data_IF_080437499279
#
_entry.id   IF_080437499279
#
_cell.length_a   1.000
_cell.length_b   1.000
_cell.length_c   1.000
_cell.angle_alpha   90.00
_cell.angle_beta   90.00
_cell.angle_gamma   90.00
#
_symmetry.space_group_name_H-M   'P 1'
#
loop_
_entity.id
_entity.type
_entity.pdbx_description
1 polymer ?
#
# COMPACT_ATOMS: atom_id res chain seq x y z
N UNK A 1 8.78 34.95 29.26
CA UNK A 1 7.18 35.27 28.55
C UNK A 1 6.89 34.04 27.83
N UNK A 2 5.78 33.42 27.00
CA UNK A 2 5.87 32.63 25.99
C UNK A 2 5.01 33.19 25.04
N UNK A 3 4.76 32.67 24.04
CA UNK A 3 4.30 33.12 22.64
C UNK A 3 4.48 31.48 22.12
N UNK A 4 4.23 30.36 21.34
CA UNK A 4 2.60 29.91 21.25
C UNK A 4 2.55 29.95 19.94
N UNK A 5 2.78 28.73 19.39
CA UNK A 5 1.70 28.63 18.41
C UNK A 5 2.44 27.67 17.79
N UNK A 6 2.78 26.25 17.83
CA UNK A 6 2.93 24.74 17.10
C UNK A 6 1.28 24.40 16.71
N UNK A 7 0.95 25.10 15.68
CA UNK A 7 -0.14 24.46 15.20
C UNK A 7 -0.47 23.17 14.55
N UNK A 8 -0.22 22.42 15.72
CA UNK A 8 -0.07 20.96 15.09
C UNK A 8 -0.78 20.47 13.84
N UNK A 9 -0.46 19.93 12.64
CA UNK A 9 -1.01 19.68 11.80
C UNK A 9 -1.40 18.24 11.60
N UNK A 10 -2.71 18.25 13.33
CA UNK A 10 -3.43 17.04 13.08
C UNK A 10 -4.06 16.46 12.75
N UNK A 11 -4.41 15.47 12.20
CA UNK A 11 -5.01 14.96 11.37
C UNK A 11 -5.88 13.93 11.54
N UNK A 12 -7.33 13.93 11.31
CA UNK A 12 -7.87 12.48 11.55
C UNK A 12 -7.81 11.48 10.47
N UNK A 13 -7.56 10.14 10.96
CA UNK A 13 -7.21 9.30 9.64
C UNK A 13 -7.52 7.70 9.84
N UNK A 14 -8.71 7.20 9.47
CA UNK A 14 -8.59 5.50 8.95
C UNK A 14 -7.89 4.88 8.55
N UNK A 15 -6.97 4.05 9.02
CA UNK A 15 -5.69 3.73 8.37
C UNK A 15 -5.99 1.58 8.45
N UNK A 16 -5.42 0.91 7.30
CA UNK A 16 -4.98 -0.03 7.40
C UNK A 16 -3.84 -0.08 7.17
N UNK A 17 -2.81 -1.26 7.58
CA UNK A 17 -0.98 -1.09 6.88
C UNK A 17 -1.17 -2.56 6.64
N UNK A 18 -0.22 -2.89 5.97
CA UNK A 18 0.41 -4.53 5.37
C UNK A 18 1.92 -4.04 4.94
N UNK A 19 2.49 -5.48 5.60
CA UNK A 19 4.38 -5.64 5.15
C UNK A 19 4.31 -5.74 3.34
N UNK A 20 5.73 -5.22 2.91
CA UNK A 20 5.72 -5.23 1.70
C UNK A 20 5.89 -6.82 1.32
N UNK A 21 7.37 -7.33 1.94
CA UNK A 21 7.88 -8.98 1.42
C UNK A 21 7.69 -9.90 2.91
N UNK A 22 8.17 -8.80 4.00
CA UNK A 22 7.98 -9.99 5.24
C UNK A 22 7.41 -9.23 6.51
N UNK A 23 6.16 -10.61 7.26
CA UNK A 23 5.99 -10.07 8.04
C UNK A 23 6.54 -9.12 9.07
N UNK A 24 5.93 -8.14 9.63
CA UNK A 24 6.79 -7.18 10.40
C UNK A 24 6.45 -7.62 12.13
N UNK A 25 6.22 -8.10 13.00
CA UNK A 25 6.19 -8.61 14.00
C UNK A 25 6.90 -8.42 15.29
N UNK A 26 5.93 -7.57 16.28
CA UNK A 26 6.85 -7.21 17.99
C UNK A 26 7.65 -5.86 17.46
N UNK A 27 8.37 -5.27 16.09
CA UNK A 27 9.21 -4.83 15.83
C UNK A 27 8.74 -3.15 15.52
N UNK A 28 7.24 -3.39 15.56
CA UNK A 28 6.94 -1.85 14.95
C UNK A 28 5.77 -1.53 16.13
N UNK A 29 6.11 -0.12 16.61
CA UNK A 29 4.98 0.20 17.80
C UNK A 29 4.48 1.33 17.21
N UNK A 30 3.36 2.20 17.79
CA UNK A 30 2.83 3.15 17.26
C UNK A 30 2.98 4.05 18.74
N UNK A 31 3.16 5.33 19.30
CA UNK A 31 2.73 5.87 20.08
C UNK A 31 1.32 6.49 20.52
N UNK A 32 0.39 6.43 21.65
CA UNK A 32 -0.76 7.06 21.67
C UNK A 32 -0.52 7.36 23.45
N UNK A 33 -0.98 8.42 23.54
CA UNK A 33 -1.39 8.80 25.08
C UNK A 33 -0.08 8.51 25.78
N UNK A 34 0.77 8.65 25.16
CA UNK A 34 2.27 8.21 26.13
C UNK A 34 2.56 6.68 25.68
N UNK A 35 1.75 6.13 25.58
CA UNK A 35 1.72 4.17 25.72
C UNK A 35 2.01 3.91 24.07
N UNK A 36 2.98 3.01 24.31
CA UNK A 36 3.85 2.52 22.92
C UNK A 36 3.37 0.93 22.92
N UNK A 37 2.12 1.01 21.43
CA UNK A 37 1.28 -0.14 21.07
C UNK A 37 1.87 -1.20 20.25
N UNK A 38 2.09 -2.48 20.15
CA UNK A 38 2.49 -2.93 18.87
C UNK A 38 1.70 -2.81 17.93
N UNK A 39 2.41 -3.06 16.37
CA UNK A 39 1.39 -2.67 15.22
C UNK A 39 2.18 -3.83 14.23
N UNK A 40 1.60 -5.20 14.53
CA UNK A 40 2.08 -6.34 13.47
C UNK A 40 1.50 -6.33 12.72
N UNK A 41 2.57 -6.36 11.56
CA UNK A 41 2.03 -6.56 9.73
C UNK A 41 2.39 -7.63 9.45
N UNK A 42 0.99 -8.22 8.30
CA UNK A 42 1.48 -9.24 7.53
C UNK A 42 2.03 -9.13 6.16
N UNK A 43 2.33 -9.85 5.54
CA UNK A 43 3.07 -9.69 4.26
C UNK A 43 1.29 -9.88 2.84
N UNK A 44 0.89 -10.79 3.88
CA UNK A 44 -0.39 -11.51 2.61
C UNK A 44 -1.63 -10.83 3.01
N UNK A 45 -2.09 -10.12 4.10
CA UNK A 45 -3.24 -9.40 4.57
C UNK A 45 -2.99 -8.26 5.15
N UNK A 46 -3.84 -7.01 4.95
CA UNK A 46 -3.88 -5.87 6.03
C UNK A 46 -4.38 -6.26 7.19
N UNK A 47 -3.92 -4.93 8.35
CA UNK A 47 -4.43 -5.03 9.36
C UNK A 47 -6.03 -4.79 9.32
N UNK A 48 -6.35 -5.13 10.33
CA UNK A 48 -7.58 -4.28 10.55
C UNK A 48 -7.89 -2.50 10.55
N UNK A 49 -8.35 -1.65 10.23
CA UNK A 49 -8.63 -0.46 10.28
C UNK A 49 -8.49 -0.29 11.44
N UNK A 50 -7.81 0.95 11.56
CA UNK A 50 -7.16 1.57 12.49
C UNK A 50 -7.21 2.96 12.72
N UNK A 51 -8.03 3.57 13.95
CA UNK A 51 -8.17 5.33 14.02
C UNK A 51 -6.75 6.25 14.38
N UNK A 52 -6.71 7.04 14.23
CA UNK A 52 -5.94 7.72 14.44
C UNK A 52 -6.00 9.24 14.11
N UNK A 53 -5.76 10.01 15.71
CA UNK A 53 -5.45 11.28 15.67
C UNK A 53 -4.22 11.78 16.23
N UNK A 54 -3.42 12.84 15.41
CA UNK A 54 -2.38 13.03 15.42
C UNK A 54 -1.87 13.59 14.68
N UNK A 55 -0.70 14.36 15.46
CA UNK A 55 0.61 14.67 13.83
C UNK A 55 0.38 14.16 12.53
N UNK A 56 0.81 14.66 11.58
CA UNK A 56 1.55 14.69 10.47
C UNK A 56 2.40 15.20 10.19
N UNK A 57 3.95 13.92 10.01
CA UNK A 57 3.26 12.20 9.75
C UNK A 57 3.17 11.75 10.80
N UNK A 58 2.65 10.34 10.47
CA UNK A 58 2.75 9.44 11.37
C UNK A 58 4.18 8.86 11.91
N UNK A 59 4.26 8.90 12.89
CA UNK A 59 5.73 8.09 13.88
C UNK A 59 5.63 7.14 13.94
N UNK A 60 6.25 5.61 13.49
CA UNK A 60 6.48 4.79 14.03
C UNK A 60 7.55 4.14 14.67
N UNK A 61 7.61 3.64 15.90
CA UNK A 61 8.97 3.28 16.51
C UNK A 61 9.47 2.14 16.96
N UNK A 62 10.57 1.70 16.96
CA UNK A 62 11.24 0.82 17.00
C UNK A 62 11.34 0.13 18.82
N UNK A 63 11.30 -0.93 19.47
CA UNK A 63 12.21 -1.01 20.46
C UNK A 63 13.34 -1.50 20.46
N UNK A 64 14.13 -1.33 21.40
CA UNK A 64 15.90 -1.67 21.47
C UNK A 64 15.54 -1.34 23.33
N UNK A 65 16.36 -2.48 23.96
CA UNK A 65 17.39 -2.35 24.98
C UNK A 65 18.77 -1.22 25.08
N UNK A 66 18.67 -0.98 26.53
CA UNK A 66 19.39 0.16 26.64
C UNK A 66 20.10 -0.83 27.74
N UNK A 67 22.20 -0.40 27.54
CA UNK A 67 22.74 -1.40 28.02
C UNK A 67 22.76 -1.76 29.55
N UNK A 68 21.87 -1.22 30.38
CA UNK A 68 21.35 -1.07 31.93
C UNK A 68 19.74 -1.84 31.69
N UNK A 69 19.77 -2.21 30.72
CA UNK A 69 17.88 -3.12 30.53
C UNK A 69 17.12 -2.33 30.75
N UNK A 70 16.85 -0.53 30.51
CA UNK A 70 15.64 -0.23 30.19
C UNK A 70 15.24 -0.10 29.11
N UNK A 71 13.85 -0.08 28.44
CA UNK A 71 13.54 -0.13 27.34
C UNK A 71 13.58 1.33 26.55
N UNK A 72 14.28 1.35 25.40
CA UNK A 72 13.97 2.79 24.31
C UNK A 72 13.34 2.15 23.41
N UNK A 73 12.52 3.32 23.18
CA UNK A 73 11.74 3.84 21.42
C UNK A 73 12.28 4.58 20.77
N UNK A 74 12.68 3.95 19.77
CA UNK A 74 12.90 5.37 18.75
C UNK A 74 12.65 5.14 17.70
N UNK A 75 12.24 6.19 16.82
CA UNK A 75 11.59 6.33 15.24
C UNK A 75 12.67 5.29 14.30
N UNK A 76 11.72 4.57 13.72
CA UNK A 76 12.19 3.66 12.56
C UNK A 76 11.49 3.50 11.60
N UNK A 77 10.27 4.41 10.62
CA UNK A 77 9.36 4.65 10.24
C UNK A 77 8.47 6.00 10.33
N UNK A 78 8.34 6.44 9.35
CA UNK A 78 7.61 7.64 8.45
C UNK A 78 6.13 7.40 7.44
N UNK A 79 4.88 8.00 8.01
CA UNK A 79 3.97 7.68 7.25
C UNK A 79 3.78 9.34 7.10
N UNK A 80 3.64 10.17 6.09
CA UNK A 80 3.24 11.38 5.59
C UNK A 80 1.84 11.09 4.65
N UNK A 81 0.76 11.75 5.43
CA UNK A 81 -0.29 11.25 4.92
C UNK A 81 -0.90 12.76 3.86
N UNK A 82 -1.23 12.70 2.50
CA UNK A 82 -1.39 13.85 1.90
C UNK A 82 -2.33 14.24 1.94
N UNK A 83 -2.87 15.79 1.57
CA UNK A 83 -3.53 16.16 2.14
C UNK A 83 -5.23 15.96 1.11
N UNK A 84 -5.94 15.86 2.18
CA UNK A 84 -7.50 15.13 2.00
C UNK A 84 -7.83 13.96 2.51
N UNK A 85 -6.56 12.95 2.37
CA UNK A 85 -6.88 11.68 2.59
C UNK A 85 -7.14 11.53 3.92
N UNK A 86 -8.69 10.89 4.11
CA UNK A 86 -9.14 10.32 5.36
C UNK A 86 -8.93 8.50 5.56
N UNK A 87 -9.00 8.07 4.58
CA UNK A 87 -8.51 6.99 4.46
C UNK A 87 -7.63 6.21 3.58
N UNK A 88 -6.39 5.51 4.62
CA UNK A 88 -4.93 5.26 3.97
C UNK A 88 -4.99 4.04 3.92
N UNK A 89 -4.22 3.03 3.19
CA UNK A 89 -3.20 2.25 3.13
C UNK A 89 -1.69 2.78 3.11
N UNK A 90 -1.31 2.12 4.31
CA UNK A 90 -0.06 2.11 4.68
C UNK A 90 1.03 1.55 4.16
N UNK A 91 2.17 0.80 3.52
CA UNK A 91 2.71 -0.27 2.82
C UNK A 91 3.78 -0.15 3.48
N UNK A 92 4.33 -0.66 4.07
CA UNK A 92 5.69 -1.06 4.87
C UNK A 92 7.15 -1.63 4.05
N UNK A 93 7.91 -1.15 3.37
CA UNK A 93 9.17 -1.86 3.20
C UNK A 93 10.35 -1.40 3.64
N UNK A 94 10.89 -2.52 3.79
CA UNK A 94 12.34 -2.45 4.17
C UNK A 94 13.40 -1.74 3.59
N UNK A 95 14.27 -0.37 4.48
CA UNK A 95 14.89 0.63 4.03
C UNK A 95 16.31 0.24 4.62
N UNK A 96 16.88 -0.27 4.06
CA UNK A 96 18.51 -0.75 4.41
C UNK A 96 19.14 0.62 4.91
N UNK A 97 20.27 0.02 5.69
CA UNK A 97 20.26 2.02 6.64
C UNK A 97 21.44 2.27 4.91
N UNK A 98 22.07 1.77 4.13
CA UNK A 98 22.75 2.05 3.13
C UNK A 98 22.11 3.28 2.16
N UNK A 99 20.90 2.90 2.18
CA UNK A 99 19.92 3.65 1.50
C UNK A 99 18.80 4.58 2.44
N UNK A 100 18.95 4.49 3.86
CA UNK A 100 18.50 5.31 4.24
C UNK A 100 18.94 6.89 4.26
N UNK A 101 18.02 8.09 3.59
CA UNK A 101 18.84 9.50 4.15
C UNK A 101 18.12 9.92 5.63
N UNK A 102 17.17 8.93 6.47
CA UNK A 102 16.84 9.46 7.51
C UNK A 102 16.79 8.50 8.86
N UNK A 103 17.97 7.73 8.48
CA UNK A 103 18.13 6.61 9.22
C UNK A 103 16.43 5.65 9.83
N UNK A 104 15.46 6.01 9.25
CA UNK A 104 14.37 4.76 9.04
C UNK A 104 14.97 3.10 8.59
N UNK A 105 14.31 2.77 9.12
CA UNK A 105 14.73 1.06 8.97
C UNK A 105 13.46 0.97 7.80
N UNK A 106 12.43 1.13 7.80
CA UNK A 106 11.14 0.94 6.87
C UNK A 106 10.83 2.43 5.93
N UNK A 107 10.82 2.07 4.97
CA UNK A 107 9.95 3.35 3.95
C UNK A 107 8.38 2.78 4.13
N UNK A 108 7.81 3.91 4.14
CA UNK A 108 6.20 3.67 4.01
C UNK A 108 5.55 4.31 2.62
N UNK A 109 5.13 3.64 1.84
CA UNK A 109 4.12 4.58 0.73
C UNK A 109 2.70 4.43 1.39
N UNK A 110 2.01 5.52 1.35
CA UNK A 110 0.88 6.16 1.76
C UNK A 110 -0.23 5.89 0.52
N UNK A 111 -0.93 5.48 0.73
CA UNK A 111 -2.35 4.96 -0.75
C UNK A 111 -3.29 5.84 -0.11
N UNK A 112 -4.19 6.49 -0.72
CA UNK A 112 -5.55 7.30 -0.75
C UNK A 112 -6.28 5.82 -0.47
N UNK A 113 -6.88 4.85 0.08
CA UNK A 113 -7.82 3.94 0.32
C UNK A 113 -9.16 4.11 0.62
N UNK A 114 -9.90 5.15 0.23
CA UNK A 114 -11.11 5.44 0.18
C UNK A 114 -11.99 5.11 -0.54
N UNK A 115 -13.28 4.64 -0.32
CA UNK A 115 -14.05 3.83 -1.58
C UNK A 115 -14.47 5.01 -2.67
N UNK A 116 -14.35 6.33 -2.33
CA UNK A 116 -14.34 7.32 -3.68
C UNK A 116 -13.25 7.09 -4.73
N UNK A 117 -12.15 6.71 -4.57
CA UNK A 117 -11.08 6.84 -5.50
C UNK A 117 -10.78 4.79 -5.46
N UNK A 118 -11.42 4.00 -4.67
CA UNK A 118 -10.86 2.70 -4.72
C UNK A 118 -11.98 2.14 -4.13
N UNK A 119 -13.41 1.79 -4.99
CA UNK A 119 -14.51 1.57 -4.51
C UNK A 119 -14.71 -0.09 -4.19
N UNK A 120 -15.59 -0.76 -3.77
CA UNK A 120 -16.14 -2.71 -3.85
C UNK A 120 -16.36 -2.28 -5.34
N UNK A 121 -15.67 -3.79 -5.26
CA UNK A 121 -16.04 -4.77 -6.73
C UNK A 121 -14.55 -4.27 -7.99
N UNK A 122 -13.92 -3.25 -7.53
CA UNK A 122 -12.89 -2.49 -8.34
C UNK A 122 -11.75 -3.08 -8.15
N UNK A 123 -10.62 -3.23 -9.59
CA UNK A 123 -9.56 -3.31 -9.10
C UNK A 123 -8.28 -2.08 -9.52
N UNK A 124 -7.48 -1.74 -8.08
CA UNK A 124 -6.41 -0.63 -8.84
C UNK A 124 -5.51 -0.81 -8.98
N UNK A 125 -4.47 -0.43 -10.07
CA UNK A 125 -3.57 -0.41 -10.60
C UNK A 125 -2.48 0.21 -10.60
N UNK A 126 -1.53 0.03 -10.22
CA UNK A 126 -0.42 0.64 -10.12
C UNK A 126 0.85 0.18 -10.84
N UNK A 127 1.24 1.25 -11.52
CA UNK A 127 2.54 0.91 -12.27
C UNK A 127 3.96 1.73 -11.82
N UNK A 128 4.66 0.20 -11.13
CA UNK A 128 5.69 1.07 -10.88
C UNK A 128 6.94 -0.14 -11.19
N UNK A 129 6.66 0.13 -12.83
CA UNK A 129 7.86 -0.27 -13.84
C UNK A 129 8.22 1.19 -14.07
N UNK A 130 9.25 0.92 -14.84
CA UNK A 130 10.06 2.12 -15.98
C UNK A 130 8.93 2.19 -17.59
N UNK A 131 8.32 1.46 -17.36
CA UNK A 131 7.70 1.25 -18.79
C UNK A 131 6.39 1.33 -19.11
N UNK A 132 5.80 2.30 -20.40
CA UNK A 132 4.49 2.04 -20.51
C UNK A 132 3.46 0.55 -20.77
N UNK A 133 2.98 0.41 -19.92
CA UNK A 133 1.85 -0.60 -19.86
C UNK A 133 0.06 -0.68 -20.31
N UNK A 134 -0.41 -1.16 -21.04
CA UNK A 134 -1.85 -1.14 -21.25
C UNK A 134 -2.52 -2.94 -20.74
N UNK A 135 -3.41 -2.75 -20.21
CA UNK A 135 -4.52 -3.71 -19.61
C UNK A 135 -5.83 -4.09 -19.99
N UNK A 136 -6.38 -5.32 -20.08
CA UNK A 136 -7.62 -4.94 -20.67
C UNK A 136 -7.96 -6.38 -19.37
N UNK A 137 -9.17 -6.15 -18.66
CA UNK A 137 -9.99 -6.84 -17.27
C UNK A 137 -11.44 -6.50 -17.85
N UNK A 138 -11.74 -7.78 -18.13
CA UNK A 138 -13.05 -7.85 -18.94
C UNK A 138 -13.25 -7.48 -20.38
N UNK A 139 -14.00 -6.54 -20.20
CA UNK A 139 -14.27 -5.55 -21.25
C UNK A 139 -13.58 -4.23 -21.20
N UNK A 140 -12.86 -4.09 -20.41
CA UNK A 140 -12.56 -2.77 -20.20
C UNK A 140 -10.91 -2.40 -20.21
N UNK A 141 -10.61 -1.66 -21.11
CA UNK A 141 -9.17 -1.72 -21.74
C UNK A 141 -8.97 -0.02 -20.80
N UNK A 142 -7.72 -0.44 -20.18
CA UNK A 142 -6.49 0.91 -19.74
C UNK A 142 -5.43 1.16 -20.45
N UNK A 143 -4.41 2.20 -19.90
CA UNK A 143 -2.89 2.31 -20.13
C UNK A 143 -2.54 3.11 -18.80
N UNK A 144 -1.27 2.38 -18.38
CA UNK A 144 -0.45 3.37 -17.42
C UNK A 144 0.83 3.80 -17.65
N UNK A 145 1.14 5.29 -17.58
CA UNK A 145 2.18 5.22 -17.86
C UNK A 145 3.23 5.00 -16.21
N UNK A 146 4.34 5.07 -16.77
CA UNK A 146 5.56 4.83 -15.05
C UNK A 146 4.65 5.71 -13.97
N UNK A 147 5.04 4.95 -12.93
CA UNK A 147 4.16 6.00 -11.98
C UNK A 147 2.38 6.31 -11.87
N UNK A 148 2.21 5.83 -12.62
CA UNK A 148 0.61 6.02 -12.59
C UNK A 148 -0.52 4.84 -12.11
N UNK A 149 -1.30 5.48 -11.97
CA UNK A 149 -2.81 4.76 -11.49
C UNK A 149 -3.70 4.67 -11.91
N UNK A 150 -4.65 3.35 -12.35
CA UNK A 150 -5.81 3.41 -12.52
C UNK A 150 -7.07 2.45 -11.74
N UNK A 151 -8.18 2.84 -11.48
CA UNK A 151 -9.48 2.31 -11.00
C UNK A 151 -10.13 1.76 -11.95
N UNK A 152 -10.31 0.30 -12.04
CA UNK A 152 -11.01 -0.53 -13.26
C UNK A 152 -12.22 -0.98 -12.76
N UNK A 153 -13.35 -0.72 -12.56
CA UNK A 153 -14.87 -1.28 -12.26
C UNK A 153 -14.81 -3.21 -13.06
N UNK A 154 -14.87 -4.25 -11.98
CA UNK A 154 -15.05 -5.32 -12.39
C UNK A 154 -16.75 -5.22 -12.40
N UNK A 155 -17.19 -6.09 -12.89
CA UNK A 155 -18.38 -6.65 -13.20
C UNK A 155 -18.65 -8.82 -13.52
N UNK A 156 -19.13 -9.16 -12.09
CA UNK A 156 -20.01 -10.13 -12.28
C UNK A 156 -20.09 -10.34 -14.10
N UNK A 157 -19.67 -11.58 -14.24
CA UNK A 157 -20.15 -12.55 -15.40
C UNK A 157 -20.43 -14.04 -15.41
N UNK A 158 -21.09 -14.59 -15.94
CA UNK A 158 -22.21 -15.27 -15.81
C UNK A 158 -21.14 -16.74 -15.12
N UNK A 159 -20.06 -16.46 -15.35
CA UNK A 159 -19.16 -17.62 -14.78
C UNK A 159 -18.11 -17.10 -13.29
N UNK A 160 -18.78 -15.88 -13.22
CA UNK A 160 -17.73 -15.55 -11.86
C UNK A 160 -15.91 -14.91 -12.93
N UNK A 161 -15.78 -15.14 -13.75
CA UNK A 161 -14.43 -15.11 -14.55
C UNK A 161 -14.43 -13.66 -15.42
N UNK A 162 -13.02 -13.62 -14.55
CA UNK A 162 -12.55 -11.71 -15.03
C UNK A 162 -11.01 -12.32 -16.02
N UNK A 163 -11.40 -12.26 -17.05
CA UNK A 163 -10.04 -12.56 -18.10
C UNK A 163 -9.24 -11.00 -17.53
N UNK A 164 -8.20 -11.07 -17.47
CA UNK A 164 -6.67 -9.82 -17.04
C UNK A 164 -5.97 -10.20 -18.03
N UNK A 165 -5.57 -8.99 -19.27
CA UNK A 165 -4.28 -9.14 -20.19
C UNK A 165 -3.26 -7.76 -19.88
N UNK A 166 -2.02 -7.96 -20.15
CA UNK A 166 -1.08 -7.12 -20.08
C UNK A 166 -0.28 -7.37 -21.24
N UNK A 167 -0.14 -5.92 -21.89
CA UNK A 167 0.88 -5.92 -22.41
C UNK A 167 1.82 -4.59 -22.15
N UNK A 168 3.25 -4.67 -23.02
CA UNK A 168 3.90 -3.45 -22.66
C UNK A 168 4.10 -2.84 -23.89
N UNK A 169 4.19 -1.49 -24.08
CA UNK A 169 3.99 -0.23 -25.03
C UNK A 169 4.97 0.29 -25.34
N UNK A 170 5.78 -0.10 -26.41
CA UNK A 170 7.10 -0.01 -26.88
C UNK A 170 7.71 0.35 -28.52
N UNK A 171 7.60 1.69 -28.58
CA UNK A 171 8.08 1.84 -30.19
C UNK A 171 7.04 2.06 -31.12
N UNK A 172 5.49 1.66 -30.07
CA UNK A 172 4.18 1.53 -31.57
C UNK A 172 4.41 -0.56 -31.50
N UNK A 173 5.31 -1.26 -30.85
CA UNK A 173 4.62 -2.67 -30.65
C UNK A 173 4.23 -2.81 -29.11
N UNK A 174 3.41 -3.88 -29.39
CA UNK A 174 2.47 -4.61 -28.19
C UNK A 174 3.08 -5.97 -27.43
N UNK A 175 3.97 -5.96 -26.75
CA UNK A 175 4.52 -7.58 -26.59
C UNK A 175 3.27 -8.11 -25.52
N UNK A 176 2.75 -8.92 -25.24
CA UNK A 176 2.17 -9.92 -24.36
C UNK A 176 3.11 -10.09 -23.13
N UNK A 177 2.82 -9.40 -22.06
CA UNK A 177 3.41 -9.51 -20.83
C UNK A 177 3.19 -11.00 -19.75
N UNK A 178 1.78 -10.40 -19.82
CA UNK A 178 0.59 -11.37 -19.00
C UNK A 178 -0.45 -11.45 -19.05
N UNK A 179 -0.93 -12.82 -18.70
CA UNK A 179 -2.68 -13.31 -19.17
C UNK A 179 -2.82 -14.33 -18.02
N UNK A 180 -3.83 -14.12 -17.50
CA UNK A 180 -4.95 -14.79 -16.32
C UNK A 180 -6.50 -14.46 -16.58
N UNK A 181 -6.97 -15.79 -15.71
CA UNK A 181 -8.75 -15.59 -15.65
C UNK A 181 -8.33 -15.38 -14.30
N UNK A 182 -9.05 -14.67 -13.47
CA UNK A 182 -9.25 -13.92 -12.22
C UNK A 182 -11.00 -14.43 -11.65
N UNK A 183 -10.76 -15.07 -10.89
CA UNK A 183 -12.64 -15.05 -10.11
C UNK A 183 -12.99 -13.30 -9.66
N UNK A 184 -13.87 -13.05 -10.43
CA UNK A 184 -14.96 -11.97 -9.45
C UNK A 184 -15.28 -12.62 -8.37
N UNK A 185 -15.16 -11.98 -6.86
CA UNK A 185 -15.22 -11.64 -5.46
C UNK A 185 -16.23 -10.61 -5.63
N UNK A 186 -17.46 -10.58 -5.69
CA UNK A 186 -18.51 -9.49 -4.90
C UNK A 186 -17.80 -8.64 -3.64
N UNK A 187 -18.15 -7.42 -3.22
CA UNK A 187 -17.51 -6.83 -2.50
C UNK A 187 -16.15 -6.95 -1.71
N UNK A 188 -15.36 -7.50 -2.81
CA UNK A 188 -13.96 -7.51 -2.70
C UNK A 188 -13.20 -6.32 -3.39
N UNK A 189 -12.15 -5.71 -3.46
CA UNK A 189 -12.01 -4.48 -3.82
C UNK A 189 -9.72 -5.29 -4.20
N UNK A 190 -9.12 -4.87 -4.79
CA UNK A 190 -8.10 -5.27 -5.31
C UNK A 190 -7.04 -4.46 -5.96
N UNK A 191 -5.95 -4.12 -4.97
CA UNK A 191 -5.03 -3.57 -5.66
C UNK A 191 -3.58 -4.48 -5.85
N UNK A 192 -3.53 -4.30 -7.44
CA UNK A 192 -2.70 -4.74 -7.81
C UNK A 192 -1.61 -3.92 -8.43
N UNK A 193 -0.51 -4.01 -8.11
CA UNK A 193 0.91 -3.53 -8.35
C UNK A 193 1.75 -4.38 -9.58
N UNK A 194 2.22 -3.43 -10.31
CA UNK A 194 2.88 -3.52 -11.37
C UNK A 194 4.33 -3.60 -11.03
N UNK A 195 5.38 -4.52 -10.84
CA UNK A 195 6.71 -4.34 -10.42
C UNK A 195 7.48 -5.01 -11.84
N UNK A 196 8.62 -4.41 -11.74
CA UNK A 196 9.99 -4.57 -13.01
C UNK A 196 10.17 -6.07 -12.75
N UNK A 197 10.91 -6.69 -13.50
CA UNK A 197 11.35 -8.18 -13.80
C UNK A 197 11.99 -8.58 -12.43
N UNK A 198 11.82 -9.47 -11.24
CA UNK A 198 13.13 -9.93 -10.31
C UNK A 198 14.06 -10.70 -11.36
N UNK A 199 15.33 -10.36 -11.06
CA UNK A 199 16.28 -11.08 -11.59
C UNK A 199 16.16 -12.98 -11.36
N UNK A 200 16.66 -13.20 -12.26
CA UNK A 200 16.60 -14.75 -12.60
C UNK A 200 15.36 -14.99 -12.54
N UNK A 201 14.07 -14.12 -12.62
CA UNK A 201 13.02 -14.89 -13.52
C UNK A 201 12.46 -14.42 -15.15
N UNK A 202 12.15 -15.29 -16.05
CA UNK A 202 11.54 -14.86 -17.29
C UNK A 202 10.34 -13.95 -17.47
N UNK A 203 9.72 -13.83 -16.29
CA UNK A 203 8.76 -12.94 -16.25
C UNK A 203 8.72 -11.24 -16.48
N UNK A 204 8.62 -10.81 -17.55
CA UNK A 204 9.01 -9.44 -17.79
C UNK A 204 7.76 -8.00 -16.83
N UNK A 205 7.05 -8.48 -16.32
CA UNK A 205 6.62 -7.64 -15.45
C UNK A 205 5.91 -8.85 -13.75
N UNK A 206 6.35 -8.38 -12.15
CA UNK A 206 6.12 -9.20 -11.65
C UNK A 206 4.54 -8.88 -11.16
N UNK A 207 3.53 -9.28 -10.32
CA UNK A 207 2.36 -8.72 -9.98
C UNK A 207 2.42 -8.68 -8.16
N UNK A 208 1.70 -7.60 -7.69
CA UNK A 208 1.70 -8.18 -6.42
C UNK A 208 0.24 -7.98 -5.80
N UNK A 209 -0.59 -8.85 -5.55
CA UNK A 209 -1.98 -8.50 -5.36
C UNK A 209 -2.67 -8.30 -3.68
N UNK A 210 -2.87 -6.99 -3.57
CA UNK A 210 -3.75 -7.17 -2.06
C UNK A 210 -4.93 -7.07 -2.32
N UNK A 211 -5.65 -7.81 -1.60
CA UNK A 211 -6.83 -7.61 -1.39
C UNK A 211 -7.89 -7.30 -0.40
N UNK A 212 -8.78 -6.60 -0.39
CA UNK A 212 -9.44 -6.11 0.57
C UNK A 212 -11.38 -6.43 0.97
N UNK A 213 -11.94 -6.75 1.50
CA UNK A 213 -13.47 -7.69 1.70
C UNK A 213 -13.73 -6.03 2.21
N UNK A 214 -15.13 -5.53 1.57
CA UNK A 214 -15.56 -4.28 1.75
C UNK A 214 -17.20 -4.96 2.28
N UNK A 215 -17.43 -4.92 4.01
CA UNK A 215 -18.39 -5.62 4.41
C UNK A 215 -19.68 -4.09 3.62
N UNK A 216 -20.97 -5.00 2.80
CA UNK A 216 -21.89 -4.34 2.65
C UNK A 216 -22.45 -3.35 3.60
N UNK A 217 -22.88 -2.17 3.52
CA UNK A 217 -23.75 -1.35 4.39
C UNK A 217 -24.84 -2.18 4.45
N UNK A 218 -24.60 -2.75 6.29
CA UNK A 218 -26.34 -2.66 6.32
C UNK A 218 -26.76 -1.89 6.66
#
# INVERSE_FOLDING_TARGET
MAQTADQSNNIHLTYSAIAWDKPIHGKLFIQKDGEYTPLNLNASNRTTKRYYTGPNPLIFYGKSSNPDGTTQFKPIAEATIPKGVKQALLIFMDEPEETSSTGNQYKVITLDDSESVFPRNSYRFMNWTGEKVAGKLGDRVFSLTPRSTETVMAKESERNLLPFQLVELKDNTHSRIYSKTWHFQPNTRKLVILMPPQEGKMEKITTKIISDYISPAS
#
